data_IF_624462560229
#
_entry.id   IF_624462560229
#
_cell.length_a   1.000
_cell.length_b   1.000
_cell.length_c   1.000
_cell.angle_alpha   90.00
_cell.angle_beta   90.00
_cell.angle_gamma   90.00
#
_symmetry.space_group_name_H-M   'P 1'
#
loop_
_entity.id
_entity.type
_entity.pdbx_description
1 polymer ?
#
# COMPACT_ATOMS: atom_id res chain seq x y z
N UNK A 1 10.91 -1.35 36.65
CA UNK A 1 12.12 -0.79 36.40
C UNK A 1 12.47 -1.81 35.23
N UNK A 2 13.24 -2.84 35.40
CA UNK A 2 13.70 -3.79 34.66
C UNK A 2 12.74 -4.06 33.48
N UNK A 3 11.04 -4.44 33.63
CA UNK A 3 10.04 -4.63 32.89
C UNK A 3 9.95 -3.00 31.68
N UNK A 4 10.07 -1.95 32.60
CA UNK A 4 9.87 -0.85 32.01
C UNK A 4 10.62 -0.60 30.07
N UNK A 5 11.76 -1.14 31.32
CA UNK A 5 13.01 -1.00 30.26
C UNK A 5 13.49 -2.26 29.10
N UNK A 6 12.73 -3.19 29.48
CA UNK A 6 11.94 -4.10 28.42
C UNK A 6 11.34 -3.58 27.08
N UNK A 7 10.20 -3.11 27.71
CA UNK A 7 9.35 -2.51 27.13
C UNK A 7 9.30 -1.30 25.96
N UNK A 8 9.91 -0.59 26.37
CA UNK A 8 11.01 0.41 26.31
C UNK A 8 11.63 -0.13 24.64
N UNK A 9 12.16 -0.67 25.50
CA UNK A 9 13.51 -1.21 24.07
C UNK A 9 12.46 -2.35 22.76
N UNK A 10 11.71 -2.97 23.13
CA UNK A 10 10.35 -3.36 22.53
C UNK A 10 9.74 -3.01 21.61
N UNK A 11 9.35 -1.71 22.37
CA UNK A 11 8.81 -0.76 21.44
C UNK A 11 9.23 0.13 20.33
N UNK A 12 10.40 0.55 20.93
CA UNK A 12 11.74 1.33 20.06
C UNK A 12 12.14 0.35 18.77
N UNK A 13 12.21 -0.79 19.39
CA UNK A 13 12.63 -1.82 17.93
C UNK A 13 11.68 -2.11 16.89
N UNK A 14 10.20 -2.42 17.14
CA UNK A 14 9.28 -2.19 16.58
C UNK A 14 8.85 -1.10 15.48
N UNK A 15 9.04 0.25 16.28
CA UNK A 15 9.05 1.49 15.83
C UNK A 15 10.22 1.92 14.44
N UNK A 16 11.49 1.50 15.03
CA UNK A 16 12.42 1.44 14.15
C UNK A 16 12.13 0.36 12.97
N UNK A 17 11.70 -0.74 13.00
CA UNK A 17 11.87 -2.28 11.63
C UNK A 17 10.42 -1.21 11.58
N UNK A 18 9.27 -0.81 11.79
CA UNK A 18 8.22 -0.42 10.75
C UNK A 18 8.60 1.30 10.15
N UNK A 19 9.29 2.16 10.40
CA UNK A 19 10.16 2.81 9.81
C UNK A 19 11.20 2.77 8.93
N UNK A 20 12.13 1.65 9.20
CA UNK A 20 13.12 1.21 7.75
C UNK A 20 12.40 0.54 6.52
N UNK A 21 10.83 -0.07 7.32
CA UNK A 21 10.11 -1.16 6.33
C UNK A 21 9.45 -0.05 5.43
N UNK A 22 8.88 1.51 5.90
CA UNK A 22 8.38 2.75 4.63
C UNK A 22 9.68 3.23 4.35
N UNK A 23 10.71 3.19 4.79
CA UNK A 23 11.98 3.78 3.83
C UNK A 23 12.38 2.74 2.83
N UNK A 24 11.90 1.63 3.40
CA UNK A 24 12.81 0.70 2.16
C UNK A 24 11.64 0.78 1.24
N UNK A 25 10.26 0.61 1.36
CA UNK A 25 9.37 0.72 0.22
C UNK A 25 9.27 1.98 -0.52
N UNK A 26 9.69 3.00 -0.13
CA UNK A 26 10.32 4.35 -0.74
C UNK A 26 11.29 4.10 -1.93
N UNK A 27 12.49 3.41 -1.87
CA UNK A 27 13.03 3.02 -2.89
C UNK A 27 12.83 1.85 -3.67
N UNK A 28 11.97 0.93 -3.44
CA UNK A 28 11.02 -0.05 -4.36
C UNK A 28 10.02 0.72 -5.16
N UNK A 29 8.89 1.71 -4.92
CA UNK A 29 8.61 2.72 -5.38
C UNK A 29 9.39 3.82 -6.50
N UNK A 30 10.23 4.24 -6.13
CA UNK A 30 11.38 5.19 -7.11
C UNK A 30 11.86 4.73 -7.86
N UNK A 31 12.25 2.81 -7.53
CA UNK A 31 12.60 2.14 -9.02
C UNK A 31 11.52 1.88 -9.89
N UNK A 32 10.12 1.15 -9.29
CA UNK A 32 9.25 1.37 -9.86
C UNK A 32 8.33 2.11 -10.48
N UNK A 33 8.91 3.55 -10.04
CA UNK A 33 7.58 4.97 -10.79
C UNK A 33 7.49 4.99 -11.89
N UNK A 34 8.16 4.35 -13.02
CA UNK A 34 7.51 4.46 -14.01
C UNK A 34 6.75 4.04 -14.25
N UNK A 35 6.74 2.37 -14.23
CA UNK A 35 5.61 1.17 -13.88
C UNK A 35 4.39 1.38 -13.44
N UNK A 36 4.66 2.46 -12.13
CA UNK A 36 3.37 2.68 -11.77
C UNK A 36 2.29 3.87 -12.36
N UNK A 37 3.12 4.90 -12.78
CA UNK A 37 2.30 6.11 -13.56
C UNK A 37 1.53 5.38 -14.88
N UNK A 38 2.64 4.11 -15.55
CA UNK A 38 2.35 3.76 -16.74
C UNK A 38 0.92 2.94 -16.31
N UNK A 39 0.79 2.54 -15.62
CA UNK A 39 -0.53 1.60 -14.80
C UNK A 39 -1.68 2.30 -14.52
N UNK A 40 -1.36 3.61 -13.69
CA UNK A 40 -2.15 4.70 -13.72
C UNK A 40 -2.88 5.47 -14.86
N UNK A 41 -1.87 5.56 -16.23
CA UNK A 41 -2.29 6.17 -17.39
C UNK A 41 -3.64 5.27 -18.16
N UNK A 42 -2.76 3.89 -18.59
CA UNK A 42 -3.69 3.16 -19.00
C UNK A 42 -4.97 3.45 -18.40
N UNK A 43 -5.07 3.09 -17.02
CA UNK A 43 -6.15 3.08 -16.77
C UNK A 43 -7.27 4.14 -16.90
N UNK A 44 -6.76 5.86 -16.13
CA UNK A 44 -7.78 6.65 -16.74
C UNK A 44 -7.97 7.02 -17.48
N UNK A 45 -6.71 6.31 -19.19
CA UNK A 45 -7.41 7.06 -20.44
C UNK A 45 -8.63 5.91 -20.77
N UNK A 46 -9.10 5.26 -20.09
CA UNK A 46 -10.56 4.02 -20.05
C UNK A 46 -11.36 4.55 -19.36
N UNK A 47 -11.43 4.46 -17.67
CA UNK A 47 -11.94 4.23 -16.70
C UNK A 47 -11.76 5.54 -15.71
N UNK A 48 -12.72 5.76 -15.06
CA UNK A 48 -12.81 6.94 -13.88
C UNK A 48 -11.96 6.09 -12.37
N UNK A 49 -11.25 6.48 -11.79
CA UNK A 49 -10.70 6.33 -11.23
C UNK A 49 -11.87 6.71 -9.95
N UNK A 50 -12.50 5.77 -8.87
CA UNK A 50 -13.71 5.68 -7.69
C UNK A 50 -13.03 6.05 -6.70
N UNK A 51 -13.82 7.37 -5.84
CA UNK A 51 -13.06 7.94 -5.09
C UNK A 51 -13.02 7.00 -4.11
N UNK A 52 -11.75 6.87 -3.13
CA UNK A 52 -10.58 8.06 -2.98
C UNK A 52 -9.30 8.01 -4.08
N UNK A 53 -9.59 6.77 -4.64
CA UNK A 53 -8.20 6.34 -5.31
C UNK A 53 -7.98 7.42 -6.53
N UNK A 54 -9.04 8.69 -7.07
CA UNK A 54 -9.00 9.41 -7.69
C UNK A 54 -8.05 10.76 -6.98
N UNK A 55 -7.95 10.45 -5.57
CA UNK A 55 -6.86 11.64 -4.91
C UNK A 55 -5.76 10.91 -4.67
N UNK A 56 -5.82 9.75 -4.27
CA UNK A 56 -4.33 9.18 -4.15
C UNK A 56 -3.30 8.88 -5.35
N UNK A 57 -3.87 8.76 -6.51
CA UNK A 57 -2.43 8.81 -7.83
C UNK A 57 -1.95 10.02 -7.89
N UNK A 58 -2.64 11.09 -7.62
CA UNK A 58 -1.83 12.71 -7.44
C UNK A 58 -1.17 12.81 -6.16
N UNK A 59 -0.58 11.98 -4.98
CA UNK A 59 0.29 12.06 -4.05
C UNK A 59 1.51 11.63 -3.85
N UNK A 60 1.75 10.69 -5.20
CA UNK A 60 3.29 10.25 -4.95
C UNK A 60 3.08 9.00 -4.34
N UNK A 61 4.19 8.81 -3.57
CA UNK A 61 4.26 7.53 -2.75
C UNK A 61 3.64 7.45 -1.53
N UNK A 62 2.96 8.19 -0.59
CA UNK A 62 2.02 8.22 0.17
C UNK A 62 0.87 7.40 -0.73
N UNK A 63 0.25 7.99 -1.60
CA UNK A 63 -0.91 7.10 -2.35
C UNK A 63 -0.77 6.15 -2.89
N UNK A 64 0.80 5.85 -3.33
CA UNK A 64 0.71 4.50 -4.16
C UNK A 64 0.09 3.07 -3.38
N UNK A 65 0.57 3.37 -2.42
CA UNK A 65 -0.02 2.11 -1.12
C UNK A 65 -1.48 1.61 -1.97
N UNK A 66 -2.41 2.46 -1.70
CA UNK A 66 -4.03 2.18 -1.53
C UNK A 66 -4.26 2.44 -3.24
N UNK A 67 -3.75 2.55 -3.89
CA UNK A 67 -3.67 3.12 -5.51
C UNK A 67 -3.26 1.61 -6.19
N UNK A 68 -2.08 0.76 -5.68
CA UNK A 68 -1.83 -0.74 -5.88
C UNK A 68 -2.50 -1.12 -5.38
N UNK A 69 -2.99 -1.38 -4.07
CA UNK A 69 -4.20 -2.17 -3.40
C UNK A 69 -5.32 -2.33 -4.18
N UNK A 70 -5.57 -0.97 -4.98
CA UNK A 70 -7.05 -1.03 -6.15
C UNK A 70 -6.62 -2.10 -6.88
N UNK A 71 -5.78 -1.79 -7.61
CA UNK A 71 -5.53 -2.50 -9.17
C UNK A 71 -5.22 -3.91 -8.28
N UNK A 72 -4.60 -4.55 -7.17
CA UNK A 72 -4.43 -5.53 -6.83
C UNK A 72 -5.99 -6.57 -6.81
N UNK A 73 -6.69 -5.82 -6.23
CA UNK A 73 -8.25 -5.90 -6.30
C UNK A 73 -9.22 -6.34 -7.09
N UNK A 74 -8.80 -5.12 -8.31
CA UNK A 74 -9.31 -5.11 -9.42
C UNK A 74 -9.30 -6.31 -10.14
N UNK A 75 -7.96 -6.61 -10.41
CA UNK A 75 -7.38 -7.66 -10.94
C UNK A 75 -7.43 -9.16 -10.29
N UNK A 76 -8.57 -9.17 -9.64
CA UNK A 76 -9.05 -10.29 -8.23
C UNK A 76 -10.94 -10.27 -8.48
N UNK A 77 -10.66 -9.47 -9.68
CA UNK A 77 -12.67 -8.99 -9.34
C UNK A 77 -12.97 -8.99 -8.49
N UNK A 78 -12.43 -8.29 -6.90
CA UNK A 78 -13.10 -8.77 -5.81
C UNK A 78 -13.76 -7.16 -5.51
N UNK A 79 -14.48 -7.16 -4.38
CA UNK A 79 -15.70 -6.21 -3.91
C UNK A 79 -15.00 -4.47 -4.43
N UNK A 80 -14.59 -3.42 -4.95
CA UNK A 80 -14.09 -2.43 -4.25
C UNK A 80 -14.96 -1.50 -3.77
N UNK A 81 -14.28 -0.26 -2.43
CA UNK A 81 -15.39 0.31 -2.24
C UNK A 81 -15.95 1.77 -2.80
N UNK A 82 -16.81 1.76 -3.04
CA UNK A 82 -17.16 2.71 -3.94
C UNK A 82 -17.09 2.53 -5.36
N UNK A 83 -17.10 1.30 -5.66
CA UNK A 83 -16.75 1.30 -7.01
C UNK A 83 -18.59 0.17 -7.42
N UNK A 84 -19.43 0.16 -8.46
CA UNK A 84 -20.74 -0.02 -8.44
C UNK A 84 -19.73 -1.96 -9.17
N UNK A 85 -20.53 -3.15 -8.29
CA UNK A 85 -20.42 -4.57 -8.87
C UNK A 85 -20.20 -4.91 -10.37
N UNK A 86 -20.76 -3.68 -11.17
CA UNK A 86 -21.32 -4.00 -13.07
C UNK A 86 -20.47 -2.54 -13.50
N UNK A 87 -19.61 -2.44 -13.10
CA UNK A 87 -18.60 -1.04 -13.46
C UNK A 87 -17.57 -1.75 -14.41
N UNK A 88 -17.61 -1.13 -15.51
CA UNK A 88 -17.08 -1.77 -16.43
C UNK A 88 -15.39 -1.89 -16.37
N UNK A 89 -14.74 -0.92 -15.49
CA UNK A 89 -13.56 -1.39 -15.21
C UNK A 89 -12.80 -2.48 -14.54
N UNK A 90 -14.29 -3.12 -13.67
CA UNK A 90 -13.53 -5.02 -13.39
C UNK A 90 -12.55 -5.42 -15.14
N UNK A 91 -13.03 -4.99 -16.33
CA UNK A 91 -12.53 -5.52 -16.95
C UNK A 91 -11.05 -5.33 -17.63
N UNK A 92 -10.70 -4.58 -16.59
CA UNK A 92 -9.26 -3.51 -17.31
C UNK A 92 -8.25 -4.89 -17.55
N UNK A 93 -8.46 -5.47 -16.74
CA UNK A 93 -7.11 -6.30 -16.68
C UNK A 93 -7.49 -7.87 -17.72
N UNK A 94 -8.69 -7.66 -18.39
CA UNK A 94 -8.92 -8.69 -19.40
C UNK A 94 -7.95 -9.01 -20.52
N UNK A 95 -7.12 -7.50 -21.02
CA UNK A 95 -6.41 -7.30 -21.75
C UNK A 95 -5.46 -7.86 -21.38
N UNK A 96 -4.85 -9.00 -22.30
CA UNK A 96 -3.44 -9.56 -21.96
C UNK A 96 -2.29 -8.90 -21.89
N UNK A 97 -1.84 -7.83 -22.42
CA UNK A 97 -0.79 -6.78 -21.72
C UNK A 97 -0.86 -6.18 -20.94
N UNK A 98 -1.70 -6.19 -19.93
CA UNK A 98 -1.98 -5.24 -18.42
C UNK A 98 -2.38 -6.61 -17.59
N UNK A 99 -0.95 -6.77 -16.79
CA UNK A 99 -0.66 -7.64 -15.76
C UNK A 99 -0.31 -6.67 -14.50
N UNK A 100 -0.74 -7.66 -13.24
CA UNK A 100 -0.47 -7.24 -11.76
C UNK A 100 1.42 -7.97 -11.63
N UNK A 101 1.94 -7.23 -11.23
CA UNK A 101 3.51 -7.32 -11.41
C UNK A 101 3.61 -7.95 -9.76
N UNK A 102 5.08 -8.61 -9.60
CA UNK A 102 5.40 -8.98 -8.05
C UNK A 102 5.37 -7.91 -7.59
N UNK A 103 6.52 -6.79 -8.07
CA UNK A 103 6.77 -5.96 -7.05
C UNK A 103 5.59 -5.17 -6.63
N UNK A 104 4.43 -5.10 -7.03
CA UNK A 104 3.12 -4.53 -6.39
C UNK A 104 2.71 -5.30 -5.17
N UNK A 105 2.79 -6.57 -4.94
CA UNK A 105 2.91 -7.54 -4.27
C UNK A 105 3.59 -7.12 -3.03
N UNK A 106 4.44 -7.22 -3.36
CA UNK A 106 5.65 -6.96 -2.32
C UNK A 106 6.13 -5.50 -1.53
N UNK A 107 5.93 -5.09 -2.23
CA UNK A 107 5.66 -3.18 -2.14
C UNK A 107 4.25 -3.12 -0.68
N UNK A 108 3.00 -3.64 -1.65
CA UNK A 108 1.96 -4.05 -0.33
C UNK A 108 2.33 -4.65 0.68
N UNK A 109 2.87 -5.39 0.76
CA UNK A 109 3.42 -6.64 1.91
C UNK A 109 4.93 -5.69 2.67
N UNK A 110 5.40 -5.17 2.59
CA UNK A 110 6.30 -4.08 3.05
C UNK A 110 5.32 -3.08 3.97
N UNK A 111 4.65 -2.39 3.51
CA UNK A 111 3.18 -1.43 3.54
C UNK A 111 2.33 -2.17 5.19
N UNK A 112 2.12 -3.07 4.99
CA UNK A 112 1.46 -4.18 6.05
C UNK A 112 2.51 -4.28 6.81
N UNK A 113 3.24 -5.04 6.63
CA UNK A 113 4.37 -5.28 8.00
C UNK A 113 5.00 -4.30 8.43
N UNK A 114 5.24 -3.05 8.09
CA UNK A 114 5.64 -1.66 8.26
C UNK A 114 4.28 -1.05 9.13
N UNK A 115 2.89 -1.58 8.78
CA UNK A 115 1.95 -0.77 9.58
C UNK A 115 1.50 -2.06 10.94
N UNK A 116 1.50 -3.16 10.76
CA UNK A 116 1.61 -4.12 11.70
C UNK A 116 2.71 -3.89 13.09
N UNK A 117 3.86 -3.28 12.72
CA UNK A 117 5.29 -3.13 13.27
C UNK A 117 4.73 -1.81 14.34
N UNK A 118 4.22 -0.46 13.76
CA UNK A 118 4.13 0.59 14.07
C UNK A 118 2.95 0.27 15.25
N UNK A 119 1.81 -0.34 14.67
CA UNK A 119 0.70 -0.42 15.60
C UNK A 119 1.30 -1.23 16.86
N UNK A 120 2.36 -2.69 16.55
CA UNK A 120 2.60 -2.80 17.91
C UNK A 120 3.62 -1.69 18.78
N UNK A 121 4.29 -0.74 18.28
CA UNK A 121 5.23 -0.01 18.64
C UNK A 121 4.01 1.21 19.53
N UNK A 122 3.05 1.40 18.86
CA UNK A 122 1.96 2.29 19.42
C UNK A 122 1.32 1.89 20.87
N UNK A 123 0.43 -0.20 20.55
CA UNK A 123 0.53 -0.26 22.09
C UNK A 123 1.19 -0.45 22.53
N UNK A 124 2.73 -1.17 22.69
CA UNK A 124 3.39 -1.36 23.64
C UNK A 124 4.22 0.14 24.70
N UNK A 125 4.29 0.96 23.67
CA UNK A 125 4.27 2.71 23.72
C UNK A 125 3.18 2.83 24.55
N UNK A 126 1.28 2.72 24.72
CA UNK A 126 0.94 3.09 25.94
C UNK A 126 1.24 2.48 26.67
N UNK A 127 1.61 1.43 27.12
CA UNK A 127 1.63 0.68 27.88
C UNK A 127 2.88 0.96 29.06
N UNK A 128 3.88 2.00 28.53
CA UNK A 128 5.02 2.50 29.21
C UNK A 128 4.02 3.71 30.34
N UNK A 129 4.70 3.10 31.68
CA UNK A 129 4.25 4.37 32.67
C UNK A 129 4.77 5.93 33.06
#
# INVERSE_FOLDING_TARGET
>A
MVIDKLLAGTSLFFGLLGSGLVFFSFFVYAAKRKDYYKLISSYSNKYKFPAPCSFYHSVGFFGAFPVIRFFIKLSQRKKIFLMDSNDPAYSFFDDKNIKIHSWMRFFSGLWFAATACLIIFAFIGLLLP
#
